data_IF_436611214460
#
_entry.id   IF_436611214460
#
_cell.length_a   1.000
_cell.length_b   1.000
_cell.length_c   1.000
_cell.angle_alpha   90.00
_cell.angle_beta   90.00
_cell.angle_gamma   90.00
#
_symmetry.space_group_name_H-M   'P 1'
#
loop_
_entity.id
_entity.type
_entity.pdbx_description
1 polymer ?
#
# COMPACT_ATOMS: atom_id res chain seq x y z
N UNK A 1 1.98 -1.74 20.44
CA UNK A 1 3.56 -3.11 20.86
C UNK A 1 4.61 -1.74 20.36
N UNK A 2 4.36 -1.60 19.15
CA UNK A 2 6.08 -0.62 17.80
C UNK A 2 6.29 0.30 18.52
N UNK A 3 5.63 1.20 19.34
CA UNK A 3 6.61 1.96 19.50
C UNK A 3 7.31 1.92 20.83
N UNK A 4 6.81 1.06 21.62
CA UNK A 4 7.30 0.52 22.92
C UNK A 4 8.74 -0.08 22.09
N UNK A 5 8.60 -0.84 21.05
CA UNK A 5 9.96 -1.83 20.59
C UNK A 5 10.59 -0.44 20.15
N UNK A 6 10.32 0.19 19.03
CA UNK A 6 11.28 1.46 18.46
C UNK A 6 11.70 2.17 19.18
N UNK A 7 11.33 2.56 20.75
CA UNK A 7 12.00 3.64 22.02
C UNK A 7 12.86 2.49 22.41
N UNK A 8 12.80 1.39 22.65
CA UNK A 8 13.60 0.40 23.70
C UNK A 8 15.18 -0.17 22.78
N UNK A 9 14.25 -0.03 20.79
CA UNK A 9 15.70 0.03 20.20
C UNK A 9 16.91 1.37 19.91
N UNK A 10 16.30 2.33 20.65
CA UNK A 10 16.87 3.60 20.27
C UNK A 10 17.35 3.94 21.58
N UNK A 11 17.19 3.83 22.66
CA UNK A 11 17.78 3.88 24.48
C UNK A 11 18.78 2.57 24.22
N UNK A 12 18.67 1.52 23.52
CA UNK A 12 19.68 0.79 23.71
C UNK A 12 20.98 1.08 22.31
N UNK A 13 20.42 1.46 21.51
CA UNK A 13 21.65 2.15 20.51
C UNK A 13 22.18 3.55 21.29
N UNK A 14 21.89 4.44 22.04
CA UNK A 14 22.18 5.21 22.82
C UNK A 14 23.02 4.71 23.94
N UNK A 15 22.70 3.41 24.74
CA UNK A 15 23.35 3.35 25.55
C UNK A 15 24.69 2.65 25.13
N UNK A 16 25.01 1.65 23.88
CA UNK A 16 26.02 1.21 23.39
C UNK A 16 26.64 2.37 22.92
N UNK A 17 26.28 3.15 22.18
CA UNK A 17 27.39 4.60 21.91
C UNK A 17 27.89 5.21 22.93
N UNK A 18 27.02 4.99 24.07
CA UNK A 18 27.73 5.93 25.34
C UNK A 18 29.05 4.97 25.96
N UNK A 19 29.04 3.66 25.68
CA UNK A 19 29.51 2.46 26.40
C UNK A 19 31.06 2.63 25.87
N UNK A 20 30.90 2.49 24.68
CA UNK A 20 32.01 1.91 23.02
C UNK A 20 32.83 3.58 23.27
N UNK A 21 32.19 4.72 23.64
CA UNK A 21 32.66 5.78 23.64
C UNK A 21 33.47 6.26 24.93
N UNK A 22 33.01 5.68 25.68
CA UNK A 22 33.51 5.75 27.14
C UNK A 22 34.99 4.89 27.04
N UNK A 23 35.03 3.75 26.33
CA UNK A 23 36.11 3.43 26.40
C UNK A 23 37.15 3.42 25.34
N UNK A 24 36.85 4.03 24.32
CA UNK A 24 37.36 4.65 22.74
C UNK A 24 38.50 5.78 23.95
N UNK A 25 37.48 6.74 24.62
CA UNK A 25 38.28 7.85 25.46
C UNK A 25 39.60 7.74 26.51
N UNK A 26 39.57 5.93 26.34
CA UNK A 26 40.68 5.84 27.17
C UNK A 26 40.78 5.47 28.57
N UNK A 27 38.98 5.88 28.70
CA UNK A 27 38.57 5.21 30.49
C UNK A 27 38.66 3.91 30.53
N UNK A 28 39.01 3.08 31.89
CA UNK A 28 39.63 1.36 31.52
C UNK A 28 38.43 0.75 32.28
N UNK A 29 37.97 -0.41 31.29
CA UNK A 29 36.96 -0.74 31.72
C UNK A 29 36.73 -1.96 32.58
N UNK A 30 38.27 -2.07 32.96
CA UNK A 30 38.69 -3.35 33.86
C UNK A 30 38.83 -4.61 33.56
N UNK A 31 38.85 -4.99 32.34
CA UNK A 31 38.85 -5.92 31.47
C UNK A 31 40.00 -5.74 30.20
N UNK A 32 40.16 -7.30 29.81
CA UNK A 32 41.30 -7.11 28.27
C UNK A 32 40.15 -6.13 26.98
N UNK A 33 40.40 -5.79 26.36
CA UNK A 33 39.91 -4.74 25.52
C UNK A 33 40.02 -5.09 23.72
N UNK A 34 39.21 -5.91 23.26
CA UNK A 34 39.76 -5.99 21.77
C UNK A 34 39.13 -4.59 20.70
N UNK A 35 39.91 -3.68 20.78
CA UNK A 35 40.14 -2.35 19.91
C UNK A 35 38.84 -2.83 18.85
N UNK A 36 39.12 -3.60 17.84
CA UNK A 36 38.20 -3.91 16.73
C UNK A 36 37.21 -3.55 16.92
N UNK A 37 36.47 -4.60 17.95
CA UNK A 37 34.96 -5.22 18.47
C UNK A 37 34.29 -3.72 19.01
N UNK A 38 35.39 -2.74 19.67
CA UNK A 38 35.03 -1.66 20.28
C UNK A 38 34.54 -0.50 19.17
N UNK A 39 35.12 -0.14 18.37
CA UNK A 39 35.00 0.18 17.31
C UNK A 39 33.40 0.12 16.86
N UNK A 40 33.32 -1.15 16.40
CA UNK A 40 32.49 -1.84 15.74
C UNK A 40 31.27 -1.24 16.46
N UNK A 41 31.52 -1.98 17.81
CA UNK A 41 30.07 -1.45 18.63
C UNK A 41 29.55 -0.09 18.87
N UNK A 42 30.85 0.90 18.98
CA UNK A 42 30.21 2.38 18.76
C UNK A 42 29.16 2.83 17.89
N UNK A 43 29.78 2.16 16.17
CA UNK A 43 29.35 2.41 15.13
C UNK A 43 27.64 1.83 15.29
N UNK A 44 27.80 0.70 15.55
CA UNK A 44 26.19 0.04 15.20
C UNK A 44 25.32 0.84 16.74
N UNK A 45 26.09 0.80 17.22
CA UNK A 45 24.87 2.05 18.34
C UNK A 45 24.77 3.58 17.81
N UNK A 46 24.94 3.93 16.83
CA UNK A 46 24.69 4.66 16.28
C UNK A 46 23.34 4.18 15.09
N UNK A 47 23.73 3.41 14.35
CA UNK A 47 23.16 2.40 13.28
C UNK A 47 21.80 2.18 14.36
N UNK A 48 21.79 1.85 15.40
CA UNK A 48 20.53 1.04 16.25
C UNK A 48 19.52 2.11 16.38
N UNK A 49 20.37 3.60 17.07
CA UNK A 49 19.24 4.73 17.04
C UNK A 49 18.74 4.73 16.05
N UNK A 50 19.74 4.99 14.37
CA UNK A 50 18.94 5.21 12.86
C UNK A 50 17.47 4.23 12.88
N UNK A 51 18.09 2.41 13.02
CA UNK A 51 16.96 1.52 12.84
C UNK A 51 15.46 2.15 13.94
N UNK A 52 15.61 2.48 15.46
CA UNK A 52 14.75 2.81 15.81
C UNK A 52 14.01 4.18 15.61
N UNK A 53 14.57 5.05 15.07
CA UNK A 53 13.85 6.05 14.66
C UNK A 53 13.03 5.96 13.26
N UNK A 54 13.77 4.85 12.49
CA UNK A 54 12.81 4.71 10.86
C UNK A 54 11.57 3.42 11.49
N UNK A 55 12.04 2.69 12.40
CA UNK A 55 11.07 1.35 12.73
C UNK A 55 9.49 2.44 13.23
N UNK A 56 9.86 3.49 13.82
CA UNK A 56 8.63 4.32 14.30
C UNK A 56 7.97 5.15 13.49
N UNK A 57 8.57 5.30 12.39
CA UNK A 57 7.92 5.99 10.83
C UNK A 57 7.48 4.60 10.06
N UNK A 58 8.09 4.20 9.79
CA UNK A 58 7.83 3.21 8.74
C UNK A 58 8.23 1.60 9.13
N UNK A 59 7.05 0.57 9.61
CA UNK A 59 7.42 -0.68 10.22
C UNK A 59 8.07 -1.93 9.32
N UNK A 60 7.33 -1.72 8.00
CA UNK A 60 8.11 -2.54 6.97
C UNK A 60 9.69 -2.08 6.26
N UNK A 61 10.24 -1.14 6.64
CA UNK A 61 11.68 -0.91 6.64
C UNK A 61 12.12 -0.96 7.87
N UNK A 62 11.61 -0.45 9.10
CA UNK A 62 11.75 -1.46 10.26
C UNK A 62 12.19 -2.73 10.53
N UNK A 63 11.50 -3.68 9.89
CA UNK A 63 11.52 -4.78 9.61
C UNK A 63 13.39 -5.35 8.76
N UNK A 64 12.88 -4.87 7.47
CA UNK A 64 14.64 -4.91 6.69
C UNK A 64 15.68 -4.20 7.53
N UNK A 65 15.69 -3.63 8.28
CA UNK A 65 16.75 -2.96 9.44
C UNK A 65 17.27 -3.57 10.34
N UNK A 66 16.16 -4.15 11.39
CA UNK A 66 16.18 -5.15 12.15
C UNK A 66 17.24 -6.76 11.58
N UNK A 67 16.27 -6.94 10.73
CA UNK A 67 16.93 -8.49 10.14
C UNK A 67 18.58 -8.13 9.78
N UNK A 68 18.89 -7.07 9.18
CA UNK A 68 20.10 -7.00 8.51
C UNK A 68 21.30 -6.86 9.51
N UNK A 69 20.48 -6.00 10.60
CA UNK A 69 21.54 -5.78 12.34
C UNK A 69 21.69 -6.98 12.89
N UNK A 70 20.83 -7.59 12.73
CA UNK A 70 20.90 -9.13 13.66
C UNK A 70 21.39 -10.24 12.58
N UNK A 71 21.54 -10.44 11.67
CA UNK A 71 22.65 -11.04 10.86
C UNK A 71 24.14 -10.39 11.09
N UNK A 72 24.09 -9.37 11.16
CA UNK A 72 25.78 -8.69 11.14
C UNK A 72 26.22 -9.24 12.26
N UNK A 73 25.14 -9.20 14.03
CA UNK A 73 25.81 -9.19 14.91
C UNK A 73 25.83 -10.51 15.10
N UNK A 74 25.56 -11.63 14.27
CA UNK A 74 25.30 -12.97 14.19
C UNK A 74 26.49 -13.44 13.68
N UNK A 75 26.78 -12.66 12.78
CA UNK A 75 27.96 -12.89 12.04
C UNK A 75 29.43 -12.41 13.08
N UNK A 76 29.51 -11.12 13.69
CA UNK A 76 30.51 -10.88 14.27
C UNK A 76 30.48 -11.81 15.07
N UNK A 77 29.36 -12.01 16.00
CA UNK A 77 29.13 -13.62 16.85
C UNK A 77 29.94 -14.42 16.87
N UNK A 78 29.76 -15.37 15.41
CA UNK A 78 30.58 -16.75 15.00
C UNK A 78 31.89 -16.27 14.62
N UNK A 79 32.50 -15.18 14.58
CA UNK A 79 33.88 -14.34 14.56
C UNK A 79 34.29 -14.28 15.46
N UNK A 80 34.04 -13.94 16.18
CA UNK A 80 34.63 -14.18 18.08
C UNK A 80 34.56 -15.04 18.58
N UNK A 81 33.52 -15.68 18.17
CA UNK A 81 33.47 -17.41 19.02
C UNK A 81 34.60 -18.37 18.29
N UNK A 82 35.19 -18.31 17.45
CA UNK A 82 35.94 -19.18 16.70
C UNK A 82 37.39 -18.31 17.26
N UNK A 83 37.42 -16.87 17.10
CA UNK A 83 38.42 -16.67 17.72
C UNK A 83 39.09 -16.45 19.40
N UNK A 84 37.74 -16.91 20.12
CA UNK A 84 37.92 -16.69 21.79
C UNK A 84 38.26 -18.45 21.32
N UNK A 85 37.76 -19.41 20.80
CA UNK A 85 37.97 -20.86 20.79
C UNK A 85 39.65 -21.11 20.70
N UNK A 86 40.03 -20.46 19.35
CA UNK A 86 41.24 -20.82 18.98
C UNK A 86 42.16 -19.85 20.26
N UNK A 87 41.68 -19.05 21.08
CA UNK A 87 42.65 -18.49 22.07
C UNK A 87 43.29 -17.23 21.70
N UNK A 88 42.73 -16.39 20.83
CA UNK A 88 43.17 -15.50 20.49
C UNK A 88 43.05 -13.67 21.44
N UNK A 89 43.09 -14.33 22.71
CA UNK A 89 43.02 -13.10 23.40
C UNK A 89 41.59 -12.70 23.90
N UNK A 90 40.23 -12.99 23.46
CA UNK A 90 39.43 -12.46 22.99
C UNK A 90 38.31 -12.26 24.95
N UNK A 91 37.72 -11.33 25.06
CA UNK A 91 37.33 -11.65 26.96
C UNK A 91 35.58 -12.49 26.65
N UNK A 92 35.76 -12.92 27.75
CA UNK A 92 34.59 -13.62 27.95
C UNK A 92 33.02 -12.63 27.60
N UNK A 93 33.71 -11.51 28.56
CA UNK A 93 32.38 -10.53 29.05
C UNK A 93 32.25 -10.03 26.99
N UNK A 94 32.58 -9.74 26.44
CA UNK A 94 32.46 -9.59 24.80
C UNK A 94 31.92 -10.44 24.22
N UNK A 95 32.17 -11.68 24.25
CA UNK A 95 30.99 -12.76 23.93
C UNK A 95 29.68 -12.95 24.26
N UNK A 96 29.75 -12.24 26.04
CA UNK A 96 28.54 -11.95 26.55
C UNK A 96 27.44 -10.88 25.81
N UNK A 97 28.17 -10.09 26.02
CA UNK A 97 27.56 -8.86 25.68
C UNK A 97 27.13 -8.68 23.58
N UNK A 98 27.48 -9.73 23.05
CA UNK A 98 27.56 -10.15 21.39
C UNK A 98 26.14 -11.14 21.51
N UNK A 99 26.36 -11.89 22.24
CA UNK A 99 24.97 -13.08 22.39
C UNK A 99 24.24 -12.03 23.06
N UNK A 100 23.84 -11.02 23.58
CA UNK A 100 23.08 -10.62 24.10
C UNK A 100 22.44 -9.47 23.12
N UNK A 101 23.35 -8.60 22.25
CA UNK A 101 23.14 -8.09 21.12
C UNK A 101 22.17 -8.72 20.46
N UNK A 102 22.86 -9.88 19.54
CA UNK A 102 22.25 -10.81 18.56
C UNK A 102 20.76 -10.80 19.23
N UNK A 103 20.38 -11.43 20.33
CA UNK A 103 19.28 -11.59 20.95
C UNK A 103 18.33 -10.84 20.90
N UNK A 104 18.71 -9.48 21.20
CA UNK A 104 17.71 -8.43 21.21
C UNK A 104 17.25 -8.22 20.04
N UNK A 105 18.27 -7.70 18.78
CA UNK A 105 17.78 -7.42 17.73
C UNK A 105 16.79 -8.52 16.77
N UNK A 106 17.59 -10.04 17.21
CA UNK A 106 16.94 -11.12 16.55
C UNK A 106 15.44 -10.78 17.27
N UNK A 107 14.86 -10.51 18.24
CA UNK A 107 13.70 -10.61 19.09
C UNK A 107 12.97 -9.53 18.83
N UNK A 108 13.36 -8.03 18.50
CA UNK A 108 12.80 -6.95 18.01
C UNK A 108 12.62 -7.30 16.51
N UNK A 109 13.39 -8.12 15.41
CA UNK A 109 13.01 -8.58 14.26
C UNK A 109 11.67 -9.83 14.49
N UNK A 110 11.82 -10.33 15.26
CA UNK A 110 10.30 -11.38 15.37
C UNK A 110 9.16 -10.65 15.53
N UNK A 111 9.46 -9.77 16.59
CA UNK A 111 8.14 -8.69 17.05
C UNK A 111 7.63 -8.44 15.36
N UNK A 112 8.49 -7.20 14.84
CA UNK A 112 8.31 -6.41 13.72
C UNK A 112 7.79 -7.06 12.43
N UNK A 113 8.16 -8.96 12.45
CA UNK A 113 7.77 -9.41 11.59
C UNK A 113 6.53 -9.78 11.92
N UNK A 114 6.17 -10.21 13.33
CA UNK A 114 4.53 -10.74 13.49
C UNK A 114 3.70 -9.67 13.44
N UNK A 115 4.17 -8.10 13.72
CA UNK A 115 3.11 -6.85 13.33
C UNK A 115 3.25 -7.05 11.98
N UNK A 116 3.92 -6.93 10.96
CA UNK A 116 3.83 -6.87 9.45
C UNK A 116 3.12 -8.20 8.74
N UNK A 117 3.05 -8.84 9.72
CA UNK A 117 2.56 -10.27 8.93
C UNK A 117 0.97 -9.93 9.71
N UNK A 118 1.02 -9.61 10.94
CA UNK A 118 -0.55 -9.37 11.28
C UNK A 118 -1.20 -7.82 10.13
N UNK A 119 -0.24 -7.11 10.36
CA UNK A 119 -0.94 -6.08 9.28
C UNK A 119 -1.13 -6.51 7.82
N UNK A 120 -0.15 -7.19 7.30
CA UNK A 120 -0.85 -7.96 5.72
C UNK A 120 -1.52 -8.89 5.77
N UNK A 121 -2.04 -9.46 6.96
CA UNK A 121 -2.83 -10.48 7.24
C UNK A 121 -4.00 -9.67 6.97
N UNK A 122 -4.33 -8.85 8.51
CA UNK A 122 -5.49 -8.02 8.49
C UNK A 122 -5.88 -7.19 7.00
N UNK A 123 -5.27 -6.71 6.14
CA UNK A 123 -5.32 -5.68 4.96
C UNK A 123 -5.47 -6.94 3.91
N UNK A 124 -4.98 -8.70 3.84
CA UNK A 124 -5.70 -9.67 2.87
C UNK A 124 -6.58 -10.19 3.76
N UNK A 125 -7.01 -9.87 4.85
CA UNK A 125 -8.46 -10.25 5.22
C UNK A 125 -9.58 -9.48 5.25
N UNK A 126 -8.72 -7.89 5.37
CA UNK A 126 -9.90 -6.70 5.08
C UNK A 126 -9.83 -7.23 3.35
N UNK A 127 -8.95 -7.48 2.56
CA UNK A 127 -9.15 -7.33 1.27
C UNK A 127 -10.05 -8.52 0.38
N UNK A 128 -9.95 -9.48 1.29
CA UNK A 128 -10.89 -10.98 1.00
C UNK A 128 -12.38 -10.56 1.36
N UNK A 129 -12.47 -9.87 2.71
CA UNK A 129 -13.85 -9.86 3.31
C UNK A 129 -14.24 -8.24 2.25
N UNK A 130 -13.47 -7.70 1.52
CA UNK A 130 -14.13 -6.60 0.48
C UNK A 130 -14.39 -7.68 -0.51
N UNK A 131 -13.39 -7.85 -1.28
CA UNK A 131 -13.64 -8.67 -2.32
C UNK A 131 -14.90 -10.11 -2.17
N UNK A 132 -14.91 -10.67 -0.93
CA UNK A 132 -16.14 -11.04 -1.00
C UNK A 132 -17.71 -10.37 -0.41
N UNK A 133 -17.15 -9.23 -0.20
CA UNK A 133 -18.15 -8.30 0.15
C UNK A 133 -18.34 -7.30 -1.03
N UNK A 134 -19.16 -7.98 -2.32
CA UNK A 134 -19.17 -6.90 -3.52
C UNK A 134 -19.89 -6.31 -3.53
N UNK A 135 -19.63 -5.33 -4.33
CA UNK A 135 -20.23 -4.25 -4.83
C UNK A 135 -21.35 -3.58 -3.63
N UNK A 136 -20.18 -3.20 -2.48
CA UNK A 136 -21.02 -2.25 -1.38
C UNK A 136 -20.53 -0.87 -1.63
N UNK A 137 -21.42 0.51 -1.71
CA UNK A 137 -21.08 1.73 -2.08
C UNK A 137 -20.90 2.20 -0.10
N UNK A 138 -19.77 2.22 -0.07
CA UNK A 138 -19.29 2.24 1.21
C UNK A 138 -19.78 3.78 1.65
N UNK A 139 -20.76 4.23 2.82
CA UNK A 139 -21.21 5.61 3.01
C UNK A 139 -19.43 6.16 3.68
N UNK A 140 -19.20 6.74 3.63
CA UNK A 140 -17.77 7.63 4.32
C UNK A 140 -18.35 7.98 5.19
N UNK A 141 -18.62 6.99 6.34
CA UNK A 141 -19.13 7.27 7.85
C UNK A 141 -18.97 8.56 8.37
N UNK A 142 -19.93 9.40 9.08
CA UNK A 142 -19.65 10.93 9.66
C UNK A 142 -19.81 12.24 8.69
N UNK A 143 -20.15 12.04 7.49
CA UNK A 143 -19.97 13.55 6.64
C UNK A 143 -20.86 13.00 5.72
N UNK A 144 -21.71 14.53 5.02
CA UNK A 144 -22.74 14.02 4.22
C UNK A 144 -22.22 13.98 2.93
N UNK A 145 -22.49 12.59 2.53
CA UNK A 145 -21.87 11.95 1.79
C UNK A 145 -22.02 12.90 0.61
N UNK A 146 -21.12 13.77 -0.17
CA UNK A 146 -21.04 14.63 -1.78
C UNK A 146 -20.51 13.85 -2.48
N UNK A 147 -20.93 13.91 -4.05
CA UNK A 147 -21.10 13.39 -5.40
C UNK A 147 -19.20 13.19 -4.93
N UNK A 148 -18.76 14.51 -5.41
CA UNK A 148 -17.16 14.54 -5.74
C UNK A 148 -16.16 13.20 -4.21
N UNK A 149 -16.88 13.44 -3.08
CA UNK A 149 -16.08 12.60 -2.07
C UNK A 149 -16.53 10.84 -2.10
N UNK A 150 -17.43 10.89 -2.95
CA UNK A 150 -17.87 9.35 -3.46
C UNK A 150 -16.92 9.11 -4.21
N UNK A 151 -17.09 9.24 -5.80
CA UNK A 151 -16.66 9.44 -6.72
C UNK A 151 -14.76 9.48 -6.84
N UNK A 152 -14.66 10.49 -6.12
CA UNK A 152 -13.07 10.19 -5.32
C UNK A 152 -12.62 9.04 -5.17
N UNK A 153 -13.48 8.28 -3.70
CA UNK A 153 -12.97 7.06 -3.57
C UNK A 153 -12.93 6.23 -4.65
N UNK A 154 -14.14 6.36 -5.31
CA UNK A 154 -14.11 5.03 -6.57
C UNK A 154 -13.02 5.31 -7.37
N UNK A 155 -12.45 6.60 -7.89
CA UNK A 155 -11.37 6.22 -8.60
C UNK A 155 -10.37 5.79 -7.86
N UNK A 156 -10.08 6.14 -6.71
CA UNK A 156 -8.65 5.17 -5.78
C UNK A 156 -9.09 4.16 -5.78
N UNK A 157 -10.35 3.09 -5.93
CA UNK A 157 -10.46 1.85 -5.83
C UNK A 157 -9.98 1.32 -7.26
N UNK A 158 -9.80 2.45 -8.48
CA UNK A 158 -10.35 2.03 -9.88
C UNK A 158 -8.77 1.74 -10.16
N UNK A 159 -7.86 2.83 -9.54
CA UNK A 159 -6.31 3.17 -10.03
C UNK A 159 -5.59 2.07 -9.08
N UNK A 160 -5.97 1.41 -7.63
CA UNK A 160 -5.68 0.24 -7.29
C UNK A 160 -5.48 -0.49 -8.18
N UNK A 161 -6.50 -1.21 -8.98
CA UNK A 161 -7.11 -2.11 -9.20
C UNK A 161 -6.35 -2.54 -10.58
N UNK A 162 -6.40 -1.31 -10.77
CA UNK A 162 -5.54 -1.20 -12.28
C UNK A 162 -3.70 -1.15 -11.67
N UNK A 163 -3.27 -0.55 -11.16
CA UNK A 163 -2.26 -0.88 -10.14
C UNK A 163 -1.22 -2.58 -9.99
N UNK A 164 -2.76 -3.14 -9.24
CA UNK A 164 -2.62 -4.43 -8.92
C UNK A 164 -2.23 -4.97 -10.19
N UNK A 165 -3.09 -5.23 -11.54
CA UNK A 165 -2.81 -5.77 -12.37
C UNK A 165 -1.49 -5.43 -12.93
N UNK A 166 -1.34 -4.32 -13.04
CA UNK A 166 0.46 -3.93 -13.86
C UNK A 166 1.25 -4.57 -13.45
N UNK A 167 1.46 -4.75 -12.30
CA UNK A 167 2.76 -5.36 -11.14
C UNK A 167 2.30 -6.54 -11.46
N UNK A 168 1.10 -7.95 -11.46
CA UNK A 168 1.07 -8.76 -11.55
C UNK A 168 1.34 -9.62 -12.96
N UNK A 169 1.71 -8.35 -13.81
CA UNK A 169 1.96 -8.59 -15.91
C UNK A 169 3.17 -9.48 -15.92
N UNK A 170 4.24 -9.34 -14.71
CA UNK A 170 5.48 -10.16 -15.12
C UNK A 170 5.10 -11.85 -14.17
N UNK A 171 4.37 -12.00 -13.32
CA UNK A 171 3.88 -13.14 -13.08
C UNK A 171 2.79 -14.16 -13.11
N UNK A 172 1.93 -14.29 -12.91
CA UNK A 172 1.11 -15.23 -13.18
C UNK A 172 0.37 -14.69 -14.23
N UNK A 173 -0.30 -15.04 -15.38
CA UNK A 173 -1.20 -14.70 -16.53
C UNK A 173 -2.54 -14.61 -15.86
N UNK A 174 -2.82 -15.72 -15.88
CA UNK A 174 -4.24 -16.02 -14.85
C UNK A 174 -4.46 -15.28 -14.37
N UNK A 175 -3.88 -15.32 -13.02
CA UNK A 175 -3.97 -13.98 -12.05
C UNK A 175 -4.20 -12.83 -12.69
N UNK A 176 -3.02 -12.12 -13.66
CA UNK A 176 -3.04 -10.91 -14.15
C UNK A 176 -4.21 -10.43 -15.07
N UNK A 177 -4.53 -11.27 -15.53
CA UNK A 177 -6.52 -11.49 -16.56
C UNK A 177 -7.21 -11.08 -15.35
N UNK A 178 -7.60 -11.86 -14.48
CA UNK A 178 -8.70 -11.77 -13.58
C UNK A 178 -8.59 -10.35 -12.88
N UNK A 179 -7.72 -10.07 -12.48
CA UNK A 179 -7.31 -8.84 -11.96
C UNK A 179 -7.70 -7.71 -12.80
N UNK A 180 -7.59 -7.79 -14.43
CA UNK A 180 -7.90 -6.76 -14.81
C UNK A 180 -9.08 -6.92 -15.31
N UNK A 181 -9.81 -7.93 -15.65
CA UNK A 181 -11.23 -8.06 -15.99
C UNK A 181 -12.21 -7.64 -14.61
N UNK A 182 -11.51 -7.69 -13.16
CA UNK A 182 -12.07 -6.77 -12.17
C UNK A 182 -12.07 -5.09 -12.11
N UNK A 183 -10.62 -4.70 -12.89
CA UNK A 183 -10.75 -3.53 -13.03
C UNK A 183 -11.28 -3.10 -13.95
N UNK A 184 -11.68 -3.16 -15.02
CA UNK A 184 -12.51 -3.00 -16.51
C UNK A 184 -14.00 -3.02 -16.17
N UNK A 185 -14.31 -4.02 -15.50
CA UNK A 185 -15.60 -3.94 -14.77
C UNK A 185 -16.31 -3.47 -13.52
N UNK A 186 -15.28 -2.52 -12.68
CA UNK A 186 -15.12 -1.21 -12.24
C UNK A 186 -15.16 -0.26 -13.21
N UNK A 187 -14.57 0.01 -13.66
CA UNK A 187 -14.20 1.21 -14.84
C UNK A 187 -15.65 1.15 -15.47
N UNK A 188 -15.88 0.20 -15.99
CA UNK A 188 -17.55 0.29 -17.05
C UNK A 188 -18.79 0.36 -16.38
N UNK A 189 -18.82 0.03 -15.01
CA UNK A 189 -19.67 0.47 -13.53
C UNK A 189 -19.63 1.81 -13.37
N UNK A 190 -18.45 2.52 -13.33
CA UNK A 190 -17.91 3.69 -13.11
C UNK A 190 -19.05 4.68 -14.16
N UNK A 191 -18.43 4.45 -15.53
CA UNK A 191 -19.06 5.21 -16.69
C UNK A 191 -19.81 5.19 -16.60
N UNK A 192 -21.01 3.69 -16.26
CA UNK A 192 -22.08 3.51 -16.60
C UNK A 192 -23.06 4.12 -15.46
N UNK A 193 -22.82 4.71 -14.12
CA UNK A 193 -23.44 5.77 -13.47
C UNK A 193 -23.12 6.82 -13.89
N UNK A 194 -21.85 7.48 -14.17
CA UNK A 194 -21.81 8.65 -14.66
C UNK A 194 -23.24 9.47 -16.41
N UNK A 195 -23.22 8.50 -16.70
CA UNK A 195 -23.50 8.66 -18.11
C UNK A 195 -25.03 8.44 -17.91
N UNK A 196 -25.44 7.30 -17.08
CA UNK A 196 -26.75 6.65 -16.68
C UNK A 196 -27.78 8.05 -15.88
N UNK A 197 -27.02 8.12 -14.51
CA UNK A 197 -27.44 8.84 -13.54
C UNK A 197 -26.82 10.00 -13.14
N UNK A 198 -25.70 10.27 -12.85
CA UNK A 198 -24.90 11.57 -12.63
C UNK A 198 -25.23 12.93 -14.08
N UNK A 199 -24.73 12.47 -15.10
CA UNK A 199 -24.83 13.39 -16.19
C UNK A 199 -26.03 13.91 -16.47
N UNK A 200 -27.49 12.91 -16.80
CA UNK A 200 -28.52 13.09 -16.60
C UNK A 200 -29.19 14.04 -15.46
N UNK A 201 -28.69 14.42 -14.29
CA UNK A 201 -28.58 14.90 -13.25
C UNK A 201 -28.31 16.51 -13.38
N UNK A 202 -27.00 16.47 -13.84
CA UNK A 202 -26.25 17.62 -14.05
C UNK A 202 -26.84 18.38 -15.36
N UNK A 203 -27.43 17.51 -16.54
CA UNK A 203 -27.88 18.40 -17.65
C UNK A 203 -29.57 18.98 -16.80
N UNK A 204 -29.89 17.79 -16.34
CA UNK A 204 -31.18 18.90 -15.95
C UNK A 204 -31.32 19.89 -14.81
N UNK A 205 -30.09 20.25 -13.85
CA UNK A 205 -29.88 21.19 -13.48
C UNK A 205 -29.24 22.54 -13.80
N UNK A 206 -28.84 22.33 -14.89
CA UNK A 206 -27.63 23.18 -15.46
C UNK A 206 -28.78 23.99 -17.31
N UNK A 207 -29.27 22.97 -17.68
CA UNK A 207 -29.84 23.11 -19.25
C UNK A 207 -29.01 23.03 -19.89
N UNK A 208 -27.27 22.50 -19.84
CA UNK A 208 -26.41 22.06 -20.87
C UNK A 208 -26.54 20.93 -21.22
N UNK A 209 -27.45 20.45 -22.27
CA UNK A 209 -27.42 19.29 -23.05
C UNK A 209 -26.81 19.12 -24.34
N UNK A 210 -26.11 19.81 -25.00
CA UNK A 210 -25.78 19.74 -26.38
C UNK A 210 -24.49 20.15 -26.85
N UNK A 211 -23.99 21.19 -26.07
CA UNK A 211 -22.97 21.92 -25.90
C UNK A 211 -22.34 21.95 -24.69
N UNK A 212 -22.36 21.07 -23.60
CA UNK A 212 -22.12 20.72 -22.03
C UNK A 212 -20.89 20.13 -22.17
N UNK A 213 -20.45 20.01 -20.73
CA UNK A 213 -19.27 19.33 -20.40
C UNK A 213 -19.59 17.82 -20.58
N UNK A 214 -20.78 17.61 -20.59
CA UNK A 214 -21.23 15.95 -20.54
C UNK A 214 -21.09 15.48 -21.82
N UNK A 215 -20.77 16.17 -23.02
CA UNK A 215 -20.33 15.95 -24.26
C UNK A 215 -19.10 14.59 -24.49
N UNK A 216 -18.43 15.80 -24.07
CA UNK A 216 -17.00 15.84 -23.70
C UNK A 216 -16.91 14.46 -23.09
N UNK A 217 -17.31 14.07 -22.14
CA UNK A 217 -17.28 13.48 -21.17
C UNK A 217 -17.25 12.21 -21.77
N UNK A 218 -18.42 12.00 -22.29
CA UNK A 218 -19.20 10.81 -23.21
C UNK A 218 -18.16 10.37 -24.49
N UNK A 219 -17.79 11.54 -24.79
CA UNK A 219 -16.75 11.09 -26.32
C UNK A 219 -15.19 10.71 -25.58
N UNK A 220 -14.76 10.92 -24.58
CA UNK A 220 -13.66 10.03 -23.70
C UNK A 220 -13.81 8.94 -23.07
N UNK A 221 -15.43 8.70 -22.63
CA UNK A 221 -15.84 7.51 -21.81
C UNK A 221 -15.68 6.56 -23.48
N UNK A 222 -15.99 6.94 -24.52
CA UNK A 222 -16.20 6.20 -26.34
C UNK A 222 -14.55 5.76 -26.11
N UNK A 223 -13.60 6.94 -25.72
CA UNK A 223 -12.23 6.63 -26.04
C UNK A 223 -11.58 5.49 -25.06
N UNK A 224 -11.89 5.89 -23.82
CA UNK A 224 -11.47 4.71 -23.18
C UNK A 224 -12.03 3.22 -23.35
N UNK A 225 -13.74 3.06 -23.29
CA UNK A 225 -14.14 1.90 -23.88
C UNK A 225 -13.20 1.33 -25.12
N UNK A 226 -13.28 2.08 -26.62
CA UNK A 226 -12.10 1.80 -27.01
C UNK A 226 -10.53 0.89 -26.80
N UNK A 227 -9.92 1.53 -25.97
CA UNK A 227 -8.86 1.05 -25.21
C UNK A 227 -8.60 -0.22 -24.46
N UNK A 228 -9.90 -0.22 -23.80
CA UNK A 228 -10.39 -1.54 -22.76
C UNK A 228 -10.68 -2.47 -23.81
N UNK A 229 -11.23 -2.37 -25.03
CA UNK A 229 -11.55 -3.37 -25.77
C UNK A 229 -10.51 -3.85 -27.02
N UNK A 230 -9.53 -2.80 -27.20
CA UNK A 230 -8.01 -3.31 -27.95
C UNK A 230 -7.10 -4.43 -27.04
N UNK A 231 -7.11 -4.02 -25.47
CA UNK A 231 -6.63 -4.48 -24.30
C UNK A 231 -7.47 -5.94 -24.15
N UNK A 232 -8.74 -6.39 -24.62
CA UNK A 232 -9.16 -7.16 -24.21
C UNK A 232 -8.83 -8.81 -24.91
N UNK A 233 -8.78 -7.69 -26.79
CA UNK A 233 -8.43 -8.28 -27.68
C UNK A 233 -6.79 -9.06 -28.12
N UNK A 234 -6.38 -8.20 -27.16
CA UNK A 234 -4.98 -8.78 -26.75
C UNK A 234 -4.62 -9.96 -25.45
N UNK A 235 -5.22 -9.67 -24.88
CA UNK A 235 -5.70 -10.55 -23.72
C UNK A 235 -6.22 -11.77 -23.95
N UNK A 236 -7.22 -12.07 -24.79
CA UNK A 236 -8.15 -12.81 -25.41
C UNK A 236 -7.21 -13.37 -26.45
N UNK A 237 -6.18 -13.28 -27.23
CA UNK A 237 -5.66 -13.90 -27.97
C UNK A 237 -4.34 -14.58 -27.04
N UNK A 238 -4.22 -14.41 -26.03
CA UNK A 238 -3.18 -15.49 -25.18
C UNK A 238 -1.90 -14.53 -25.17
N UNK A 239 -2.19 -13.03 -25.46
CA UNK A 239 -0.89 -12.25 -25.61
C UNK A 239 -0.82 -10.92 -24.78
N UNK A 240 0.45 -10.88 -23.83
CA UNK A 240 0.53 -9.74 -22.94
C UNK A 240 1.24 -8.41 -23.35
N UNK A 241 1.55 -8.26 -24.66
CA UNK A 241 2.02 -7.23 -25.45
C UNK A 241 0.58 -5.63 -25.68
N UNK A 242 -0.02 -5.38 -24.10
CA UNK A 242 -0.48 -4.41 -24.46
C UNK A 242 -0.05 -3.41 -23.78
N UNK A 243 1.55 -3.01 -23.75
CA UNK A 243 2.37 -1.58 -22.97
C UNK A 243 1.49 -0.29 -23.65
N UNK A 244 1.57 -0.39 -25.14
CA UNK A 244 1.05 0.74 -26.01
C UNK A 244 -0.37 1.10 -25.44
N UNK A 245 -1.65 0.02 -25.62
CA UNK A 245 -2.62 0.26 -25.03
C UNK A 245 -3.14 0.43 -23.79
N UNK A 246 -2.27 0.11 -23.14
CA UNK A 246 -1.97 0.17 -21.70
C UNK A 246 -1.74 1.73 -21.38
N UNK A 247 -0.58 2.24 -21.98
CA UNK A 247 0.28 3.96 -21.83
C UNK A 247 -1.17 5.01 -22.00
N UNK A 248 -1.59 4.35 -23.47
CA UNK A 248 -2.54 5.08 -23.97
C UNK A 248 -4.42 5.05 -22.79
N UNK A 249 -3.99 4.15 -22.01
CA UNK A 249 -5.42 4.13 -21.33
C UNK A 249 -5.24 4.75 -20.19
N UNK A 250 -4.22 4.82 -19.57
CA UNK A 250 -3.48 5.58 -18.43
C UNK A 250 -4.00 7.36 -18.73
N UNK A 251 -3.26 7.54 -19.96
CA UNK A 251 -3.16 8.96 -20.55
C UNK A 251 -4.52 9.20 -20.27
N UNK A 252 -5.49 8.51 -20.98
CA UNK A 252 -6.42 9.17 -20.94
C UNK A 252 -7.13 9.39 -20.03
N UNK A 253 -7.62 8.08 -18.65
CA UNK A 253 -8.57 8.14 -17.76
C UNK A 253 -7.17 9.27 -16.65
N UNK A 254 -6.34 10.08 -16.88
CA UNK A 254 -5.59 11.02 -16.35
C UNK A 254 -5.75 12.49 -16.19
N UNK A 255 -5.71 12.42 -17.87
CA UNK A 255 -6.58 13.40 -18.40
C UNK A 255 -8.47 13.77 -17.89
N UNK A 256 -8.86 12.68 -17.76
CA UNK A 256 -10.50 12.34 -17.67
C UNK A 256 -10.70 12.87 -16.26
N UNK A 257 -9.93 12.27 -15.23
CA UNK A 257 -10.53 12.13 -13.81
C UNK A 257 -9.67 13.65 -13.73
N UNK A 258 -9.10 14.20 -13.73
CA UNK A 258 -8.92 15.47 -13.63
C UNK A 258 -9.99 16.71 -13.75
N UNK A 259 -10.77 16.81 -15.17
CA UNK A 259 -11.82 17.14 -15.21
C UNK A 259 -12.90 16.75 -14.34
N UNK A 260 -13.07 15.40 -14.01
CA UNK A 260 -14.17 14.78 -13.11
C UNK A 260 -13.74 15.93 -11.68
N UNK A 261 -12.84 15.24 -11.34
CA UNK A 261 -12.60 15.73 -9.36
C UNK A 261 -12.75 17.26 -9.78
N UNK A 262 -11.65 18.04 -10.45
CA UNK A 262 -11.68 19.92 -10.19
C UNK A 262 -12.70 20.30 -10.39
N UNK A 263 -13.47 19.72 -11.59
CA UNK A 263 -14.47 20.77 -12.62
C UNK A 263 -15.66 19.97 -12.42
N UNK A 264 -16.25 18.76 -12.81
CA UNK A 264 -17.27 18.35 -13.01
C UNK A 264 -18.27 17.62 -11.55
N UNK A 265 -18.04 17.12 -10.52
CA UNK A 265 -18.11 16.79 -9.32
C UNK A 265 -18.64 18.12 -8.71
N UNK A 266 -17.49 19.04 -8.25
CA UNK A 266 -17.64 19.90 -7.50
C UNK A 266 -18.63 21.22 -8.11
N UNK A 267 -18.98 20.77 -9.41
CA UNK A 267 -19.88 21.56 -10.16
C UNK A 267 -21.28 21.23 -9.82
N UNK A 268 -21.71 19.93 -9.58
CA UNK A 268 -22.89 19.12 -9.72
C UNK A 268 -22.85 19.20 -7.90
N UNK A 269 -22.18 18.87 -7.20
CA UNK A 269 -22.04 19.14 -5.76
C UNK A 269 -22.81 20.62 -5.10
N UNK A 270 -22.11 21.73 -6.06
CA UNK A 270 -23.16 22.62 -5.69
C UNK A 270 -24.22 23.03 -5.98
N UNK A 271 -25.04 22.41 -7.14
CA UNK A 271 -26.32 22.80 -7.58
C UNK A 271 -26.98 21.71 -7.18
N UNK A 272 -26.75 20.51 -7.24
CA UNK A 272 -27.46 19.20 -6.64
C UNK A 272 -27.93 19.43 -5.17
N UNK A 273 -29.15 19.25 -4.83
CA UNK A 273 -29.93 18.90 -3.21
C UNK A 273 -30.04 18.08 -2.41
N UNK A 274 -30.07 18.36 -1.21
CA UNK A 274 -29.52 16.88 -0.49
C UNK A 274 -30.66 15.81 -1.21
N UNK A 275 -31.56 16.29 -1.83
CA UNK A 275 -33.00 15.07 -2.18
C UNK A 275 -32.38 14.74 -3.48
N UNK A 276 -31.66 15.26 -4.53
CA UNK A 276 -31.38 15.08 -5.86
C UNK A 276 -29.84 13.84 -5.52
N UNK A 277 -28.84 14.50 -4.09
CA UNK A 277 -27.75 13.42 -4.11
C UNK A 277 -28.39 12.04 -3.51
N UNK A 278 -29.40 12.06 -2.99
CA UNK A 278 -29.75 10.76 -2.00
C UNK A 278 -30.64 10.01 -3.13
N UNK A 279 -31.24 10.62 -3.99
CA UNK A 279 -31.87 10.20 -5.15
C UNK A 279 -30.97 9.46 -6.61
N UNK A 280 -29.46 10.09 -6.49
CA UNK A 280 -28.57 9.42 -7.18
C UNK A 280 -27.60 8.35 -6.50
N UNK A 281 -27.79 8.34 -5.17
CA UNK A 281 -27.06 7.11 -4.45
C UNK A 281 -28.32 6.03 -4.65
N UNK A 282 -29.39 6.34 -4.34
CA UNK A 282 -30.31 5.41 -4.26
C UNK A 282 -30.29 4.57 -5.45
N UNK A 283 -30.18 5.45 -6.66
CA UNK A 283 -30.59 4.85 -7.65
C UNK A 283 -29.15 3.70 -8.72
N UNK A 284 -28.01 4.20 -7.75
CA UNK A 284 -26.49 3.68 -7.96
C UNK A 284 -26.77 2.32 -6.87
N UNK A 285 -27.65 2.10 -6.11
CA UNK A 285 -27.42 0.76 -5.06
C UNK A 285 -28.33 0.12 -5.93
N UNK A 286 -29.73 0.47 -6.69
CA UNK A 286 -30.52 -0.64 -7.09
C UNK A 286 -29.27 -1.04 -8.20
N UNK A 287 -28.74 -0.25 -9.05
CA UNK A 287 -27.91 -1.25 -10.51
C UNK A 287 -27.09 -1.72 -9.35
N UNK A 288 -25.96 -1.71 -8.64
CA UNK A 288 -25.29 -2.88 -7.78
C UNK A 288 -26.09 -4.25 -7.49
N UNK A 289 -27.51 -3.82 -6.99
CA UNK A 289 -28.20 -4.99 -7.02
C UNK A 289 -28.36 -5.83 -7.91
N UNK A 290 -28.73 -5.65 -9.26
CA UNK A 290 -28.79 -6.52 -10.14
C UNK A 290 -28.33 -7.21 -10.66
N UNK A 291 -28.69 -8.47 -10.89
CA UNK A 291 -27.71 -9.27 -11.31
C UNK A 291 -27.31 -9.47 -13.09
N UNK A 292 -25.75 -9.67 -13.37
CA UNK A 292 -25.42 -9.05 -14.95
C UNK A 292 -26.02 -10.43 -15.32
N UNK A 293 -26.75 -9.76 -16.20
CA UNK A 293 -27.05 -10.66 -17.80
C UNK A 293 -26.01 -11.90 -17.81
N UNK A 294 -26.47 -13.18 -18.09
CA UNK A 294 -25.35 -14.69 -18.14
C UNK A 294 -24.45 -14.89 -17.02
N UNK A 295 -23.99 -14.46 -16.42
CA UNK A 295 -23.47 -15.40 -14.55
C UNK A 295 -24.63 -15.88 -14.36
N UNK A 296 -24.14 -16.83 -14.06
CA UNK A 296 -25.27 -17.86 -13.40
C UNK A 296 -25.37 -17.61 -12.19
N UNK A 297 -26.48 -16.53 -11.43
CA UNK A 297 -26.92 -16.50 -9.98
C UNK A 297 -26.18 -17.40 -9.08
N UNK A 298 -24.73 -16.68 -8.22
CA UNK A 298 -25.08 -16.68 -6.98
C UNK A 298 -25.62 -16.19 -5.94
N UNK A 299 -27.10 -16.98 -5.95
CA UNK A 299 -27.68 -16.34 -4.24
C UNK A 299 -26.47 -16.31 -3.09
N UNK A 300 -27.06 -15.36 -2.82
CA UNK A 300 -26.59 -15.30 -1.16
C UNK A 300 -27.46 -15.29 -0.39
N UNK A 301 -26.97 -16.37 0.77
CA UNK A 301 -28.19 -16.43 2.22
C UNK A 301 -27.53 -15.17 2.97
#
# INVERSE_FOLDING_TARGET
MQRFVAVVAALFGVVTVFVGGRVLAGLDPGFEVFRPLVIFNTIMGVVYVMAGLRAWRDPRRGRTWAAVIALLNLIVLLSIGIAYAAGAGVAAQSLAAMSFRTLVWGGIFLVLARTVRQVAAAEASAQADEADAGWVIRPVEDAPVTLASFYAVDHDDIDRLLDEFRASKTGDRQAAVALYREFKGRLERHIGWEEDILFPLFERLTGLVDNGPTVVMRAEHRRINELLEAIDATLAAGAMAIDADEAALLEALAAHNLKEENILYPMIDRQASAADREAVFARMRVELARPVPGTPGGARV
#
